data_IF_089619833062
#
_entry.id   IF_089619833062
#
_cell.length_a   1.000
_cell.length_b   1.000
_cell.length_c   1.000
_cell.angle_alpha   90.00
_cell.angle_beta   90.00
_cell.angle_gamma   90.00
#
_symmetry.space_group_name_H-M   'P 1'
#
loop_
_entity.id
_entity.type
_entity.pdbx_description
1 polymer ?
#
# COMPACT_ATOMS: atom_id res chain seq x y z
N UNK A 1 2.16 30.96 22.44
CA UNK A 1 3.50 30.80 21.02
C UNK A 1 4.38 29.14 21.31
N UNK A 2 4.27 28.82 22.38
CA UNK A 2 5.16 27.33 22.78
C UNK A 2 4.51 26.32 22.30
N UNK A 3 3.12 26.51 23.23
CA UNK A 3 1.94 25.50 23.19
C UNK A 3 1.12 25.69 21.73
N UNK A 4 1.44 25.61 21.01
CA UNK A 4 0.76 26.01 19.04
C UNK A 4 2.30 24.81 18.27
N UNK A 5 3.29 25.39 18.95
CA UNK A 5 3.92 24.60 18.87
C UNK A 5 4.13 22.97 18.99
N UNK A 6 3.84 22.56 20.32
CA UNK A 6 3.95 21.83 21.09
C UNK A 6 3.31 20.62 20.02
N UNK A 7 1.72 21.33 20.01
CA UNK A 7 0.68 20.33 19.26
C UNK A 7 0.82 20.23 17.69
N UNK A 8 1.53 20.58 16.94
CA UNK A 8 2.16 20.97 15.74
C UNK A 8 3.32 19.85 15.35
N UNK A 9 3.91 19.82 16.82
CA UNK A 9 5.14 18.88 16.37
C UNK A 9 4.11 17.43 16.88
N UNK A 10 3.62 17.26 17.98
CA UNK A 10 2.81 15.80 17.74
C UNK A 10 2.44 15.19 16.66
N UNK A 11 1.23 16.39 15.95
CA UNK A 11 0.67 16.25 15.25
C UNK A 11 1.37 15.41 13.58
N UNK A 12 2.70 16.18 13.55
CA UNK A 12 3.33 15.39 12.74
C UNK A 12 4.24 14.29 12.99
N UNK A 13 4.33 14.48 14.10
CA UNK A 13 5.17 12.83 14.93
C UNK A 13 3.81 11.82 14.27
N UNK A 14 2.74 11.99 14.73
CA UNK A 14 1.25 11.17 14.77
C UNK A 14 1.43 10.43 13.14
N UNK A 15 1.50 11.70 12.38
CA UNK A 15 1.64 11.48 10.62
C UNK A 15 2.52 10.38 10.27
N UNK A 16 3.59 11.32 10.80
CA UNK A 16 4.88 10.06 10.48
C UNK A 16 4.77 8.83 10.70
N UNK A 17 4.72 8.52 12.25
CA UNK A 17 4.10 7.21 12.48
C UNK A 17 3.35 6.73 11.32
N UNK A 18 1.97 7.17 11.83
CA UNK A 18 1.00 6.18 10.76
C UNK A 18 1.72 5.71 9.11
N UNK A 19 2.26 6.76 8.75
CA UNK A 19 2.88 7.17 7.46
C UNK A 19 4.16 5.75 6.96
N UNK A 20 4.90 5.32 8.70
CA UNK A 20 5.78 4.26 8.47
C UNK A 20 4.72 3.07 8.82
N UNK A 21 3.75 3.07 9.11
CA UNK A 21 3.20 1.69 9.44
C UNK A 21 2.52 1.57 8.29
N UNK A 22 1.88 1.73 7.57
CA UNK A 22 1.39 1.88 6.08
C UNK A 22 2.17 1.50 5.29
N UNK A 23 3.76 2.01 4.84
CA UNK A 23 4.64 1.34 4.22
C UNK A 23 5.17 0.19 4.27
N UNK A 24 5.45 0.01 5.84
CA UNK A 24 6.13 -1.10 6.24
C UNK A 24 5.12 -2.01 5.63
N UNK A 25 3.68 -2.40 6.27
CA UNK A 25 2.64 -3.49 5.68
C UNK A 25 2.50 -3.48 4.28
N UNK A 26 2.20 -2.42 3.62
CA UNK A 26 2.30 -2.86 2.10
C UNK A 26 3.74 -3.49 1.75
N UNK A 27 4.49 -2.91 1.90
CA UNK A 27 5.58 -3.74 1.54
C UNK A 27 5.86 -5.11 2.00
N UNK A 28 5.58 -6.05 4.21
CA UNK A 28 5.21 -6.90 4.34
C UNK A 28 4.48 -7.95 3.18
N UNK A 29 3.64 -6.92 2.69
CA UNK A 29 2.78 -8.20 2.17
C UNK A 29 3.01 -8.41 0.48
N UNK A 30 3.69 -7.38 -0.08
CA UNK A 30 4.24 -7.26 -0.93
C UNK A 30 5.71 -8.69 -1.46
N UNK A 31 5.94 -8.69 -0.46
CA UNK A 31 6.89 -9.99 0.03
C UNK A 31 6.34 -10.92 -0.20
N UNK A 32 5.66 -10.92 0.84
CA UNK A 32 4.50 -12.13 1.21
C UNK A 32 3.88 -12.79 -0.21
N UNK A 33 3.37 -12.04 -1.16
CA UNK A 33 2.74 -12.38 -2.50
C UNK A 33 3.99 -12.89 -3.23
N UNK A 34 4.84 -12.44 -3.38
CA UNK A 34 6.31 -12.52 -4.27
C UNK A 34 6.93 -13.93 -3.54
N UNK A 35 6.51 -14.63 -2.58
CA UNK A 35 6.92 -16.14 -1.68
C UNK A 35 5.86 -16.72 -2.43
N UNK A 36 4.62 -16.53 -2.02
CA UNK A 36 3.90 -16.99 -2.82
C UNK A 36 3.75 -17.45 -4.23
N UNK A 37 4.24 -16.62 -4.78
CA UNK A 37 4.76 -16.82 -6.50
C UNK A 37 5.29 -17.39 -7.16
N UNK A 38 6.53 -18.24 -6.07
CA UNK A 38 7.83 -18.64 -6.07
C UNK A 38 7.36 -20.20 -5.73
N UNK A 39 6.31 -20.47 -4.78
CA UNK A 39 6.36 -21.47 -4.44
C UNK A 39 5.15 -22.79 -5.09
N UNK A 40 4.16 -22.09 -5.98
CA UNK A 40 2.76 -22.81 -7.03
C UNK A 40 3.45 -23.43 -7.77
N UNK A 41 2.53 -24.58 -7.92
CA UNK A 41 2.79 -25.32 -9.09
C UNK A 41 2.78 -24.37 -10.27
N UNK A 42 3.41 -24.74 -11.22
CA UNK A 42 3.69 -23.95 -12.51
C UNK A 42 2.25 -24.53 -13.57
N UNK A 43 1.55 -25.09 -13.05
CA UNK A 43 0.51 -25.11 -13.70
C UNK A 43 -0.26 -24.11 -14.62
N UNK A 44 -0.53 -23.79 -15.72
CA UNK A 44 -1.14 -22.90 -16.86
C UNK A 44 -2.38 -22.02 -15.54
N UNK A 45 -3.40 -22.58 -15.20
CA UNK A 45 -4.37 -22.17 -14.56
C UNK A 45 -3.99 -21.92 -12.96
N UNK A 46 -2.68 -22.26 -12.46
CA UNK A 46 -2.36 -21.52 -11.51
C UNK A 46 -1.36 -20.39 -11.56
N UNK A 47 -0.53 -20.62 -12.32
CA UNK A 47 -0.05 -19.50 -13.01
C UNK A 47 -1.00 -17.96 -13.19
N UNK A 48 -1.65 -18.29 -13.91
CA UNK A 48 -2.91 -17.08 -14.51
C UNK A 48 -3.34 -16.54 -13.56
N UNK A 49 -3.86 -17.36 -12.29
CA UNK A 49 -4.54 -16.61 -10.74
C UNK A 49 -3.79 -16.13 -10.32
N UNK A 50 -2.15 -16.79 -10.35
CA UNK A 50 -1.61 -16.02 -9.01
C UNK A 50 -0.26 -14.77 -9.87
N UNK A 51 -0.47 -14.92 -10.96
CA UNK A 51 0.19 -13.47 -11.25
C UNK A 51 -1.28 -12.37 -11.44
N UNK A 52 -2.32 -12.87 -11.16
CA UNK A 52 -3.14 -11.45 -11.05
C UNK A 52 -2.79 -10.86 -9.88
N UNK A 53 -3.12 -12.17 -8.46
CA UNK A 53 -2.21 -11.57 -7.81
C UNK A 53 -1.26 -10.81 -7.57
N UNK A 54 -0.18 -11.48 -7.76
CA UNK A 54 1.36 -11.09 -8.34
C UNK A 54 1.01 -9.32 -7.97
N UNK A 55 0.43 -9.10 -9.48
CA UNK A 55 0.29 -7.83 -10.14
C UNK A 55 -1.20 -6.74 -9.26
N UNK A 56 -1.76 -6.99 -9.07
CA UNK A 56 -2.81 -6.25 -8.15
C UNK A 56 -2.35 -6.52 -6.48
N UNK A 57 -1.91 -7.11 -6.05
CA UNK A 57 -0.99 -7.12 -4.55
C UNK A 57 -0.48 -6.37 -4.37
N UNK A 58 0.77 -5.54 -5.39
CA UNK A 58 1.83 -4.89 -5.64
C UNK A 58 1.74 -3.76 -5.59
N UNK A 59 0.51 -3.62 -6.94
CA UNK A 59 0.36 -2.33 -7.68
C UNK A 59 -0.21 -0.93 -6.25
N UNK A 60 -1.08 -2.12 -4.79
CA UNK A 60 -1.62 -1.39 -4.39
C UNK A 60 -0.98 -0.72 -3.27
N UNK A 61 0.31 -1.46 -2.82
CA UNK A 61 1.50 -0.92 -2.31
C UNK A 61 2.21 0.28 -3.09
N UNK A 62 2.38 0.09 -4.63
CA UNK A 62 2.54 1.51 -5.17
C UNK A 62 1.99 2.49 -5.06
N UNK A 63 0.63 2.29 -5.42
CA UNK A 63 -0.05 3.30 -5.47
C UNK A 63 -0.73 4.25 -3.56
N UNK A 64 -0.39 3.39 -2.66
CA UNK A 64 -0.04 3.67 -1.67
C UNK A 64 1.29 5.42 -1.59
N UNK A 65 2.21 4.50 -2.52
CA UNK A 65 3.41 5.57 -1.98
C UNK A 65 3.13 6.18 -3.44
N UNK A 66 2.46 6.34 -4.47
CA UNK A 66 1.89 7.56 -4.86
C UNK A 66 1.23 8.49 -4.02
N UNK A 67 0.32 7.95 -3.16
CA UNK A 67 -0.44 9.05 -2.77
C UNK A 67 0.47 9.95 -1.68
N UNK A 68 1.15 9.49 -1.27
CA UNK A 68 2.52 10.37 -0.50
C UNK A 68 3.00 11.40 -1.55
N UNK A 69 3.05 11.38 -2.57
CA UNK A 69 3.58 12.56 -3.62
C UNK A 69 2.13 13.15 -4.39
N UNK A 70 1.54 13.32 -3.77
CA UNK A 70 0.32 13.78 -4.14
C UNK A 70 0.11 15.16 -3.90
N UNK A 71 -0.16 16.32 -5.30
CA UNK A 71 -0.12 17.34 -5.29
C UNK A 71 -1.68 18.23 -4.55
N UNK A 72 -2.33 17.68 -4.35
CA UNK A 72 -3.84 18.08 -3.47
C UNK A 72 -4.41 16.68 -2.61
N UNK A 73 -4.97 17.30 -1.73
CA UNK A 73 -5.44 16.51 -1.10
C UNK A 73 -7.06 15.03 -2.07
N UNK A 74 -7.42 15.82 -2.60
CA UNK A 74 -7.94 14.81 -3.63
C UNK A 74 -7.46 14.20 -4.06
N UNK A 75 -6.21 14.37 -5.01
CA UNK A 75 -4.83 13.47 -5.57
C UNK A 75 -5.11 12.08 -4.59
N UNK A 76 -4.54 12.67 -3.56
CA UNK A 76 -4.28 11.73 -2.10
C UNK A 76 -5.52 11.09 -2.02
N UNK A 77 -6.67 11.07 -1.79
CA UNK A 77 -7.77 10.60 -1.74
C UNK A 77 -8.11 9.33 -2.92
N UNK A 78 -7.87 9.51 -3.90
CA UNK A 78 -8.01 8.98 -5.31
C UNK A 78 -6.91 8.13 -5.12
N UNK A 79 -5.98 8.25 -5.05
CA UNK A 79 -4.70 7.17 -5.14
C UNK A 79 -4.78 6.35 -4.42
N UNK A 80 -5.29 6.73 -2.88
CA UNK A 80 -5.89 5.59 -2.07
C UNK A 80 -6.77 5.06 -2.12
N UNK A 81 -7.54 5.39 -2.89
CA UNK A 81 -9.04 4.50 -3.20
C UNK A 81 -8.58 3.80 -4.40
N UNK A 82 -7.36 3.98 -5.43
CA UNK A 82 -7.35 3.04 -5.92
C UNK A 82 -6.53 1.61 -5.20
N UNK A 83 -5.55 2.07 -4.89
CA UNK A 83 -5.04 0.98 -4.04
C UNK A 83 -5.53 0.31 -2.84
N UNK A 84 -6.96 1.09 -2.43
CA UNK A 84 -7.63 -0.03 -1.79
C UNK A 84 -8.20 -0.97 -2.77
N UNK A 85 -8.75 -0.54 -3.93
CA UNK A 85 -9.28 -1.52 -4.74
C UNK A 85 -8.92 -2.18 -5.41
N UNK A 86 -7.67 -2.55 -5.54
CA UNK A 86 -6.37 -2.98 -6.07
C UNK A 86 -6.26 -4.54 -4.96
N UNK A 87 -6.60 -3.94 -3.49
CA UNK A 87 -6.27 -5.34 -2.37
C UNK A 87 -7.85 -5.89 -3.03
N UNK A 88 -8.85 -5.39 -2.53
CA UNK A 88 -10.58 -5.96 -2.66
C UNK A 88 -10.17 -6.67 -4.23
N UNK A 89 -9.60 -6.63 -5.06
CA UNK A 89 -8.96 -7.48 -5.74
C UNK A 89 -8.75 -8.81 -5.54
N UNK A 90 -7.55 -8.70 -5.11
CA UNK A 90 -6.53 -9.78 -4.71
C UNK A 90 -7.18 -10.26 -3.51
N UNK A 91 -8.42 -9.51 -2.78
CA UNK A 91 -8.81 -10.65 -2.10
C UNK A 91 -9.91 -11.47 -2.56
N UNK A 92 -10.17 -11.47 -3.84
CA UNK A 92 -11.48 -12.05 -4.15
C UNK A 92 -10.92 -12.91 -4.99
#
# INVERSE_FOLDING_TARGET
>A
MESLRIIQIERKLLITNYEWYVEGRTKAFAIRIIRMYAVLPKRTEAQIRVRQILCRGTSAGAHCREAKRARSKAEFVSKLEVGIHEFEETRY
#
